data_IF_206736330738
#
_entry.id   IF_206736330738
#
_cell.length_a   1.000
_cell.length_b   1.000
_cell.length_c   1.000
_cell.angle_alpha   90.00
_cell.angle_beta   90.00
_cell.angle_gamma   90.00
#
_symmetry.space_group_name_H-M   'P 1'
#
loop_
_entity.id
_entity.type
_entity.pdbx_description
1 polymer ?
#
# COMPACT_ATOMS: atom_id res chain seq x y z
N UNK A 1 15.11 -0.34 -0.63
CA UNK A 1 14.30 -0.95 -0.70
C UNK A 1 12.82 -1.28 -0.01
N UNK A 2 11.68 -0.91 -0.62
CA UNK A 2 10.66 -1.76 -0.17
C UNK A 2 10.17 -2.61 0.47
N UNK A 3 9.96 -2.55 1.82
CA UNK A 3 9.66 -4.02 1.88
C UNK A 3 8.44 -4.86 2.32
N UNK A 4 7.45 -4.28 2.57
CA UNK A 4 6.30 -4.37 2.75
C UNK A 4 5.08 -3.51 2.70
N UNK A 5 3.99 -3.37 2.13
CA UNK A 5 3.09 -2.47 2.25
C UNK A 5 1.96 -2.59 2.78
N UNK A 6 1.02 -2.13 3.68
CA UNK A 6 0.15 -2.62 4.56
C UNK A 6 -1.48 -1.65 4.22
N UNK A 7 -2.32 -1.56 3.66
CA UNK A 7 -3.51 -1.22 3.87
C UNK A 7 -4.46 -1.41 4.82
N UNK A 8 -4.70 -0.42 5.95
CA UNK A 8 -5.09 -0.97 7.63
C UNK A 8 -6.43 -0.12 7.89
N UNK A 9 -7.19 -0.13 8.25
CA UNK A 9 -8.86 0.57 8.46
C UNK A 9 -8.79 1.22 9.91
N UNK A 10 -9.67 2.01 9.93
CA UNK A 10 -9.85 2.96 11.17
C UNK A 10 -10.19 2.31 12.39
N UNK A 11 -10.43 1.17 12.43
CA UNK A 11 -10.09 0.16 13.34
C UNK A 11 -8.92 -0.56 13.99
N UNK A 12 -7.92 -0.73 12.82
CA UNK A 12 -6.30 -1.35 13.55
C UNK A 12 -6.01 -2.56 12.65
N UNK A 13 -7.52 -2.85 11.70
CA UNK A 13 -7.46 -4.30 10.92
C UNK A 13 -6.80 -4.27 9.15
N UNK A 14 -6.00 -4.98 9.68
CA UNK A 14 -5.05 -4.78 7.87
C UNK A 14 -6.27 -5.82 6.79
N UNK A 15 -6.55 -4.88 6.11
CA UNK A 15 -7.21 -5.26 5.02
C UNK A 15 -6.84 -5.52 3.54
N UNK A 16 -5.59 -5.31 3.36
CA UNK A 16 -4.42 -5.68 2.40
C UNK A 16 -3.34 -6.01 2.87
N UNK A 17 -2.38 -6.70 2.53
CA UNK A 17 -0.71 -6.76 3.00
C UNK A 17 0.26 -7.53 1.80
N UNK A 18 0.70 -6.80 1.56
CA UNK A 18 1.94 -7.38 0.48
C UNK A 18 3.44 -6.84 0.81
N UNK A 19 4.22 -8.48 0.99
CA UNK A 19 5.08 -8.76 1.39
C UNK A 19 6.18 -8.61 0.25
N UNK A 20 7.14 -8.13 -0.29
CA UNK A 20 8.11 -7.94 -1.26
C UNK A 20 9.92 -8.50 -0.26
N UNK A 21 9.62 -8.60 0.85
CA UNK A 21 10.65 -9.28 1.01
C UNK A 21 10.20 -10.57 2.36
N UNK A 22 10.71 -11.61 2.63
CA UNK A 22 10.57 -12.78 2.91
C UNK A 22 10.12 -12.60 4.45
N UNK A 23 9.24 -12.62 4.70
CA UNK A 23 8.29 -12.36 6.31
C UNK A 23 8.17 -14.04 6.62
N UNK A 24 8.17 -14.49 7.59
CA UNK A 24 7.51 -15.78 8.27
C UNK A 24 6.28 -15.33 8.95
N UNK A 25 5.44 -16.56 8.18
CA UNK A 25 4.52 -16.23 8.29
C UNK A 25 3.92 -16.10 9.94
N UNK A 26 4.40 -16.93 10.78
CA UNK A 26 4.26 -17.02 12.13
C UNK A 26 4.38 -14.99 13.03
N UNK A 27 5.47 -14.43 12.11
CA UNK A 27 5.38 -13.00 12.48
C UNK A 27 4.89 -12.01 11.82
N UNK A 28 3.87 -12.13 10.81
CA UNK A 28 3.25 -11.03 9.84
C UNK A 28 2.52 -10.45 10.71
N UNK A 29 1.82 -10.93 11.58
CA UNK A 29 0.57 -10.65 12.47
C UNK A 29 0.80 -9.89 13.21
N UNK A 30 2.14 -10.51 14.40
CA UNK A 30 3.33 -9.62 14.93
C UNK A 30 3.54 -8.13 14.45
N UNK A 31 4.11 -8.21 13.21
CA UNK A 31 4.50 -7.10 12.72
C UNK A 31 3.66 -6.45 12.36
N UNK A 32 2.06 -6.51 11.37
CA UNK A 32 1.19 -5.71 11.49
C UNK A 32 0.31 -5.19 12.74
N UNK A 33 0.36 -6.27 13.79
CA UNK A 33 -0.17 -5.38 14.61
C UNK A 33 1.23 -4.27 15.72
N UNK A 34 2.05 -4.01 15.30
CA UNK A 34 3.31 -3.38 16.21
C UNK A 34 3.02 -2.14 15.15
N UNK A 35 2.80 -2.10 13.81
CA UNK A 35 3.02 -1.20 12.91
C UNK A 35 1.94 -0.45 12.76
N UNK A 36 0.56 -1.57 13.23
CA UNK A 36 -0.47 -0.62 13.60
C UNK A 36 -0.30 0.06 15.02
N UNK A 37 -0.02 -0.42 15.75
CA UNK A 37 0.07 0.79 17.46
C UNK A 37 1.14 1.94 17.11
N UNK A 38 2.01 1.51 16.14
CA UNK A 38 2.79 2.96 15.71
C UNK A 38 2.34 3.63 14.94
N UNK A 39 1.10 3.63 13.82
CA UNK A 39 0.74 4.79 13.06
C UNK A 39 -0.63 4.96 13.29
N UNK A 40 -1.95 4.12 13.78
CA UNK A 40 -2.66 4.46 14.19
C UNK A 40 -3.58 5.73 14.97
N UNK A 41 -2.25 5.79 16.17
CA UNK A 41 -2.53 6.37 17.04
C UNK A 41 -2.08 8.22 17.37
N UNK A 42 -0.96 8.27 15.99
CA UNK A 42 -0.45 9.18 16.14
C UNK A 42 -1.11 10.51 15.28
N UNK A 43 -0.66 12.03 16.13
CA UNK A 43 -1.70 13.26 15.73
C UNK A 43 -1.71 13.56 14.15
N UNK A 44 -2.28 14.53 13.48
CA UNK A 44 -2.56 14.65 12.21
C UNK A 44 -0.92 16.09 11.97
N UNK A 45 -0.32 16.53 12.95
CA UNK A 45 -0.02 17.01 13.07
C UNK A 45 1.69 16.62 12.66
N UNK A 46 1.81 15.61 13.09
CA UNK A 46 2.94 14.40 13.55
C UNK A 46 3.33 14.30 11.79
N UNK A 47 5.05 13.81 12.23
CA UNK A 47 5.62 13.16 10.64
C UNK A 47 4.61 11.81 10.50
N UNK A 48 4.62 11.57 9.28
CA UNK A 48 4.30 10.28 8.25
C UNK A 48 5.40 9.42 8.18
N UNK A 49 6.59 9.83 8.51
CA UNK A 49 7.73 9.15 8.94
C UNK A 49 7.71 8.34 10.11
N UNK A 50 7.95 7.21 10.55
CA UNK A 50 8.34 6.66 11.97
C UNK A 50 9.48 5.35 11.98
N UNK A 51 10.15 5.54 12.80
CA UNK A 51 11.48 5.03 12.98
C UNK A 51 11.09 3.54 13.63
N UNK A 52 11.43 2.60 13.12
CA UNK A 52 10.55 1.09 13.47
C UNK A 52 11.86 0.32 13.36
N UNK A 53 12.23 -0.44 14.56
CA UNK A 53 13.63 -1.32 14.21
C UNK A 53 14.61 -0.68 13.61
N UNK A 54 14.58 -1.73 12.24
CA UNK A 54 15.67 -1.80 10.89
C UNK A 54 14.85 -1.22 10.25
N UNK A 55 13.82 -1.25 9.93
CA UNK A 55 12.69 -0.23 9.10
C UNK A 55 12.39 1.11 9.29
N UNK A 56 12.19 1.94 8.25
CA UNK A 56 11.10 3.13 8.12
C UNK A 56 10.21 3.17 7.75
N UNK A 57 9.16 3.47 8.58
CA UNK A 57 7.38 3.42 7.95
C UNK A 57 7.26 4.73 7.69
N UNK A 58 6.72 4.60 6.08
CA UNK A 58 6.08 5.68 5.44
C UNK A 58 4.21 5.60 5.66
N UNK A 59 3.70 6.40 6.67
CA UNK A 59 2.31 6.03 6.48
C UNK A 59 1.49 7.30 5.99
N UNK A 60 0.46 7.27 5.69
CA UNK A 60 -0.48 8.22 4.60
C UNK A 60 -1.45 7.88 5.48
N UNK A 61 -2.71 8.88 5.47
CA UNK A 61 -4.15 8.75 6.04
C UNK A 61 -5.10 9.49 4.78
N UNK A 62 -5.99 8.57 4.15
CA UNK A 62 -6.68 8.40 2.87
C UNK A 62 -8.14 8.55 3.98
N UNK A 63 -9.03 9.77 4.10
CA UNK A 63 -10.00 9.61 5.07
C UNK A 63 -10.33 8.34 6.34
N UNK A 64 -10.97 6.87 6.06
CA UNK A 64 -10.71 5.99 6.76
C UNK A 64 -9.59 4.62 6.55
N UNK A 65 -8.79 4.87 5.91
CA UNK A 65 -8.13 4.37 5.39
C UNK A 65 -6.46 4.78 5.69
N UNK A 66 -5.80 3.77 6.04
CA UNK A 66 -4.29 4.13 6.13
C UNK A 66 -3.51 3.25 5.65
N UNK A 67 -2.22 3.75 4.44
CA UNK A 67 -1.46 3.04 3.65
C UNK A 67 -0.48 3.33 4.63
N UNK A 68 0.22 1.90 5.06
CA UNK A 68 1.73 2.41 5.62
C UNK A 68 2.49 1.58 4.52
N UNK A 69 3.97 1.95 4.61
CA UNK A 69 5.40 1.22 4.03
C UNK A 69 6.47 0.84 4.45
N UNK A 70 6.38 -0.30 5.22
CA UNK A 70 7.88 -0.30 5.51
C UNK A 70 9.23 -0.09 4.40
N UNK A 71 10.16 0.56 4.41
CA UNK A 71 11.59 0.63 3.66
C UNK A 71 12.59 1.07 4.56
N UNK A 72 13.88 0.42 3.63
CA UNK A 72 14.92 0.46 4.30
C UNK A 72 15.87 1.73 4.38
N UNK A 73 16.78 1.69 5.15
CA UNK A 73 17.08 3.14 5.05
C UNK A 73 17.96 3.78 3.57
N UNK A 74 18.01 3.01 2.76
CA UNK A 74 18.75 3.94 1.23
C UNK A 74 17.56 4.07 0.53
N UNK A 75 15.89 4.15 0.87
CA UNK A 75 15.11 4.90 0.09
C UNK A 75 14.74 6.12 0.83
N UNK A 76 14.57 7.13 -0.07
CA UNK A 76 13.78 8.56 0.02
C UNK A 76 12.44 8.47 0.80
N UNK A 77 11.83 9.09 1.75
CA UNK A 77 10.91 8.42 2.07
C UNK A 77 9.85 9.27 1.60
N UNK A 78 10.43 10.82 0.84
CA UNK A 78 9.39 11.32 0.11
C UNK A 78 9.16 10.92 -1.28
N UNK A 79 9.46 10.44 -1.96
CA UNK A 79 9.50 9.43 -3.10
C UNK A 79 8.72 8.00 -2.89
N UNK A 80 8.31 7.50 -1.65
CA UNK A 80 7.40 6.63 -0.87
C UNK A 80 6.06 7.30 -1.00
N UNK A 81 6.27 8.48 0.06
CA UNK A 81 5.04 9.29 -0.32
C UNK A 81 4.25 9.54 -1.04
N UNK A 82 5.06 9.86 -1.86
CA UNK A 82 4.17 10.37 -3.57
C UNK A 82 4.15 9.05 -4.14
N UNK A 83 4.64 7.75 -3.84
CA UNK A 83 3.79 6.17 -4.67
C UNK A 83 3.02 6.25 -3.81
N UNK A 84 2.53 6.17 -2.52
CA UNK A 84 1.28 5.68 -1.61
C UNK A 84 0.39 6.64 -2.58
N UNK A 85 0.40 8.18 -2.79
CA UNK A 85 -0.39 8.90 -3.29
C UNK A 85 -1.17 8.70 -5.14
N UNK A 86 -0.02 8.25 -5.50
CA UNK A 86 -0.10 7.51 -6.74
C UNK A 86 -1.18 6.67 -6.90
N UNK A 87 -0.51 5.43 -6.03
CA UNK A 87 -1.35 4.21 -6.01
C UNK A 87 -3.35 4.57 -5.54
N UNK A 88 -3.13 5.59 -4.31
CA UNK A 88 -4.81 5.91 -4.03
C UNK A 88 -5.55 6.42 -5.56
N UNK A 89 -4.37 7.47 -6.29
CA UNK A 89 -5.46 8.05 -7.24
C UNK A 89 -5.72 7.23 -8.44
N UNK A 90 -4.57 6.05 -8.58
CA UNK A 90 -4.69 5.03 -9.63
C UNK A 90 -6.10 3.61 -9.21
N UNK A 91 -6.31 4.00 -7.83
CA UNK A 91 -7.42 3.19 -7.11
C UNK A 91 -8.73 3.59 -7.50
N UNK A 92 -8.68 5.38 -6.83
CA UNK A 92 -10.03 5.95 -7.12
C UNK A 92 -10.33 6.58 -8.88
N UNK A 93 -9.44 6.64 -9.80
CA UNK A 93 -9.25 6.43 -11.66
C UNK A 93 -9.97 5.02 -11.83
N UNK A 94 -10.08 3.82 -11.06
CA UNK A 94 -10.71 2.59 -11.52
C UNK A 94 -11.23 2.55 -11.47
N UNK A 95 -11.91 2.82 -9.30
CA UNK A 95 -13.41 2.45 -9.06
C UNK A 95 -13.94 3.24 -8.98
N UNK A 96 -14.20 4.35 -8.91
CA UNK A 96 -14.80 5.76 -8.48
C UNK A 96 -15.05 5.91 -7.02
N UNK A 97 -15.42 4.71 -6.40
CA UNK A 97 -15.99 4.55 -5.09
C UNK A 97 -15.46 3.54 -4.23
N UNK A 98 -14.87 4.16 -3.08
CA UNK A 98 -13.91 3.75 -1.89
C UNK A 98 -14.40 2.45 -1.52
N UNK A 99 -15.73 2.11 -1.86
CA UNK A 99 -16.67 0.70 -1.52
C UNK A 99 -15.91 -0.34 -2.53
N UNK A 100 -15.87 -0.14 -3.28
CA UNK A 100 -15.04 -0.87 -4.44
C UNK A 100 -14.21 -2.06 -3.82
N UNK A 101 -13.22 -0.79 -3.58
CA UNK A 101 -11.62 -1.12 -3.54
C UNK A 101 -11.76 -1.83 -2.69
N UNK A 102 -12.45 -2.18 -1.19
CA UNK A 102 -12.90 -3.25 -0.08
C UNK A 102 -13.11 -4.14 -1.07
N UNK A 103 -14.06 -4.57 -1.71
CA UNK A 103 -15.18 -6.22 -2.53
C UNK A 103 -14.41 -6.62 -3.42
N UNK A 104 -12.98 -5.50 -4.17
CA UNK A 104 -12.25 -6.41 -5.28
C UNK A 104 -10.69 -6.12 -4.90
N UNK A 105 -10.26 -6.88 -3.71
CA UNK A 105 -8.68 -7.11 -3.69
C UNK A 105 -7.74 -7.34 -4.32
N UNK A 106 -8.49 -8.46 -5.11
CA UNK A 106 -7.33 -9.50 -6.19
C UNK A 106 -7.53 -7.69 -7.11
N UNK A 107 -7.96 -7.47 -7.64
CA UNK A 107 -7.74 -6.23 -8.60
C UNK A 107 -6.76 -5.08 -8.03
N UNK A 108 -6.65 -4.89 -6.59
CA UNK A 108 -6.22 -4.07 -6.18
C UNK A 108 -4.17 -4.38 -5.88
N UNK A 109 -4.31 -5.69 -5.80
CA UNK A 109 -3.22 -6.40 -5.73
C UNK A 109 -2.24 -6.65 -6.94
N UNK A 110 -3.54 -6.69 -8.67
CA UNK A 110 -2.35 -6.52 -9.43
C UNK A 110 -2.34 -5.12 -9.54
N UNK A 111 -3.12 -3.95 -9.30
CA UNK A 111 -2.41 -2.80 -9.39
C UNK A 111 -1.12 -2.69 -8.15
N UNK A 112 -0.93 -3.12 -7.55
CA UNK A 112 0.40 -2.90 -7.00
C UNK A 112 1.25 -3.80 -7.16
N UNK A 113 1.31 -5.09 -7.71
CA UNK A 113 2.46 -5.60 -8.19
C UNK A 113 2.34 -5.20 -9.78
N UNK A 114 1.71 -4.20 -10.39
CA UNK A 114 2.14 -3.28 -11.36
C UNK A 114 2.85 -2.01 -11.75
N UNK A 115 2.81 -1.74 -9.86
CA UNK A 115 3.59 -0.61 -9.78
C UNK A 115 5.13 -0.88 -9.04
N UNK A 116 5.52 -1.93 -8.42
CA UNK A 116 6.24 -2.29 -7.61
C UNK A 116 6.27 -4.01 -7.72
N UNK A 117 7.55 -4.26 -8.08
CA UNK A 117 8.23 -5.02 -7.95
C UNK A 117 9.12 -5.79 -7.77
N UNK A 118 9.89 -7.06 -6.66
CA UNK A 118 10.92 -7.15 -5.48
C UNK A 118 11.20 -5.86 -4.78
N UNK A 119 10.09 -5.40 -4.40
CA UNK A 119 10.91 -4.08 -3.06
C UNK A 119 10.80 -2.76 -4.32
N UNK A 120 11.02 -2.94 -5.46
CA UNK A 120 11.70 -1.50 -6.53
C UNK A 120 9.98 -1.04 -7.05
N UNK A 121 10.29 0.14 -7.05
CA UNK A 121 9.26 0.85 -8.03
C UNK A 121 9.28 0.83 -9.60
N UNK A 122 8.39 0.24 -10.29
CA UNK A 122 8.84 -0.28 -11.42
C UNK A 122 7.63 0.49 -12.88
N UNK A 123 6.34 1.23 -12.01
CA UNK A 123 5.87 1.83 -12.91
C UNK A 123 4.72 3.01 -11.88
N UNK A 124 5.02 4.29 -12.96
CA UNK A 124 3.91 5.02 -12.04
C UNK A 124 3.39 5.81 -13.32
N UNK A 125 3.17 5.54 -14.23
CA UNK A 125 2.57 5.91 -15.23
C UNK A 125 0.73 4.85 -15.02
N UNK A 126 -0.14 5.95 -14.66
CA UNK A 126 -1.72 5.77 -13.89
C UNK A 126 -2.13 4.66 -15.35
N UNK A 127 -2.16 5.01 -16.55
CA UNK A 127 -2.61 4.64 -18.09
C UNK A 127 -1.88 3.10 -18.67
N UNK A 128 -0.76 2.92 -17.84
CA UNK A 128 0.08 1.67 -17.80
C UNK A 128 -0.26 0.84 -17.04
N UNK A 129 -0.34 1.10 -15.85
CA UNK A 129 -0.62 0.15 -14.52
C UNK A 129 -1.82 -0.23 -14.94
N UNK A 130 -3.13 0.81 -15.01
CA UNK A 130 -4.99 0.44 -15.56
C UNK A 130 -4.59 -0.24 -16.67
N UNK A 131 -3.74 -1.02 -17.86
CA UNK A 131 -3.99 -1.25 -19.13
C UNK A 131 -4.14 -2.99 -19.02
N UNK A 132 -3.51 -3.18 -17.76
CA UNK A 132 -3.62 -5.25 -17.56
C UNK A 132 -5.09 -5.23 -17.21
N UNK A 133 -5.67 -4.14 -16.46
CA UNK A 133 -6.93 -4.22 -15.39
C UNK A 133 -7.63 -4.15 -16.79
N UNK A 134 -8.12 -3.62 -17.64
CA UNK A 134 -9.12 -3.16 -18.89
C UNK A 134 -8.90 -4.27 -19.59
N UNK A 135 -7.73 -4.42 -19.80
CA UNK A 135 -8.11 -5.84 -20.29
C UNK A 135 -8.20 -7.39 -20.08
N UNK A 136 -8.45 -7.44 -19.10
CA UNK A 136 -8.78 -8.30 -18.05
C UNK A 136 -10.84 -8.14 -18.04
N UNK A 137 -10.98 -6.84 -17.73
CA UNK A 137 -12.44 -6.56 -17.86
C UNK A 137 -13.52 -6.71 -18.96
N UNK A 138 -12.63 -6.17 -20.00
CA UNK A 138 -13.11 -6.61 -21.52
C UNK A 138 -12.95 -8.15 -21.45
N UNK A 139 -12.17 -9.33 -21.62
CA UNK A 139 -11.89 -10.35 -21.43
C UNK A 139 -13.15 -10.99 -20.77
N UNK A 140 -13.71 -10.84 -19.56
CA UNK A 140 -14.67 -11.55 -18.52
C UNK A 140 -16.10 -10.72 -19.11
N UNK A 141 -16.06 -9.38 -19.94
CA UNK A 141 -17.19 -9.11 -20.51
C UNK A 141 -17.90 -10.23 -21.60
N UNK A 142 -16.72 -10.56 -22.57
CA UNK A 142 -16.96 -11.42 -24.05
C UNK A 142 -17.28 -12.72 -23.56
#
# INVERSE_FOLDING_TARGET
MIKFLLMINKQGQTRLSKYYDHVDVGKRAALEANVVKCCLFRKKEECSFVEYKDYKLVYRQYAALFIVVGITDDENELSIYELVHNFIEVLDKYFNRVTQIMFNLDKVHIMLDEMILNGCIVETNKNRILAPLLALDKMAES
#
